data_IF_612681938334
#
_entry.id   IF_612681938334
#
_cell.length_a   1.000
_cell.length_b   1.000
_cell.length_c   1.000
_cell.angle_alpha   90.00
_cell.angle_beta   90.00
_cell.angle_gamma   90.00
#
_symmetry.space_group_name_H-M   'P 1'
#
loop_
_entity.id
_entity.type
_entity.pdbx_description
1 polymer ?
#
# COMPACT_ATOMS: atom_id res chain seq x y z
N UNK A 1 20.92 6.47 -18.13
CA UNK A 1 19.02 6.67 -18.42
C UNK A 1 19.24 7.99 -18.19
N UNK A 2 19.50 8.92 -17.14
CA UNK A 2 19.35 10.41 -16.33
C UNK A 2 19.79 11.45 -17.71
N UNK A 3 21.23 11.02 -18.16
CA UNK A 3 22.28 11.78 -18.96
C UNK A 3 21.17 11.95 -20.63
N UNK A 4 21.26 10.71 -20.71
CA UNK A 4 20.43 10.28 -22.17
C UNK A 4 19.02 10.94 -22.41
N UNK A 5 18.35 11.37 -20.79
CA UNK A 5 16.94 11.74 -20.72
C UNK A 5 17.18 13.77 -21.03
N UNK A 6 18.26 14.14 -20.47
CA UNK A 6 18.39 15.30 -20.36
C UNK A 6 18.96 15.73 -21.64
N UNK A 7 19.41 14.50 -22.77
CA UNK A 7 19.71 15.10 -23.97
C UNK A 7 18.67 14.46 -24.81
N UNK A 8 17.16 14.69 -24.39
CA UNK A 8 16.11 14.52 -25.07
C UNK A 8 15.91 13.02 -25.72
N UNK A 9 17.10 12.03 -25.32
CA UNK A 9 16.33 10.97 -26.14
C UNK A 9 15.32 10.38 -25.77
N UNK A 10 14.57 10.21 -26.84
CA UNK A 10 13.11 9.81 -26.81
C UNK A 10 12.63 8.45 -25.40
N UNK A 11 13.33 7.39 -26.26
CA UNK A 11 13.29 6.44 -25.53
C UNK A 11 13.85 6.46 -24.39
N UNK A 12 15.22 6.71 -23.57
CA UNK A 12 15.74 7.29 -22.13
C UNK A 12 14.82 7.77 -21.23
N UNK A 13 14.29 9.20 -21.98
CA UNK A 13 13.60 10.03 -21.10
C UNK A 13 11.94 9.50 -20.93
N UNK A 14 11.79 7.94 -21.45
CA UNK A 14 10.37 7.11 -21.33
C UNK A 14 10.78 6.73 -20.25
N UNK A 15 11.75 5.62 -20.16
CA UNK A 15 12.30 4.63 -19.40
C UNK A 15 12.98 5.62 -17.97
N UNK A 16 13.38 6.87 -17.89
CA UNK A 16 13.52 7.46 -16.85
C UNK A 16 12.13 8.14 -16.02
N UNK A 17 11.57 8.53 -16.90
CA UNK A 17 10.18 8.75 -16.38
C UNK A 17 9.21 8.10 -15.59
N UNK A 18 9.35 6.43 -16.57
CA UNK A 18 9.04 5.29 -16.30
C UNK A 18 9.43 4.83 -14.36
N UNK A 19 10.60 5.31 -14.28
CA UNK A 19 11.34 5.34 -12.85
C UNK A 19 11.03 6.01 -11.81
N UNK A 20 11.00 7.34 -12.37
CA UNK A 20 10.77 8.64 -11.48
C UNK A 20 9.57 8.49 -10.75
N UNK A 21 8.32 7.82 -11.71
CA UNK A 21 7.13 7.71 -11.45
C UNK A 21 6.93 6.26 -10.85
N UNK A 22 7.18 5.83 -10.42
CA UNK A 22 7.42 4.37 -9.48
C UNK A 22 6.58 4.88 -8.17
N UNK A 23 5.60 4.30 -7.79
CA UNK A 23 4.79 4.47 -6.61
C UNK A 23 5.89 3.20 -5.74
N UNK A 24 6.55 3.61 -4.67
CA UNK A 24 6.99 3.15 -3.35
C UNK A 24 6.91 3.53 -2.02
N UNK A 25 7.18 2.17 -1.24
CA UNK A 25 6.69 2.48 -0.06
C UNK A 25 7.38 1.64 1.16
N UNK A 26 8.35 2.41 1.83
CA UNK A 26 9.05 1.25 2.88
C UNK A 26 8.52 1.19 4.08
N UNK A 27 7.92 0.68 4.45
CA UNK A 27 7.15 0.13 5.67
C UNK A 27 8.06 -0.42 6.67
N UNK A 28 9.44 -0.65 7.04
CA UNK A 28 10.55 -1.03 7.60
C UNK A 28 11.06 0.85 8.18
N UNK A 29 11.08 1.90 7.89
CA UNK A 29 11.38 3.07 7.30
C UNK A 29 10.15 3.74 8.27
N UNK A 30 10.61 4.22 10.16
CA UNK A 30 9.92 4.93 10.85
C UNK A 30 9.28 6.15 9.95
N UNK A 31 10.01 6.49 9.83
CA UNK A 31 10.22 8.00 9.24
C UNK A 31 9.07 7.78 7.97
N UNK A 32 9.23 7.24 7.07
CA UNK A 32 8.41 7.16 5.99
C UNK A 32 7.08 6.74 6.25
N UNK A 33 6.59 5.83 7.46
CA UNK A 33 5.60 5.67 8.26
C UNK A 33 4.80 6.85 8.58
N UNK A 34 5.36 7.61 8.88
CA UNK A 34 5.39 8.82 9.76
C UNK A 34 4.52 10.13 8.60
N UNK A 35 5.36 10.04 7.52
CA UNK A 35 5.08 10.74 6.28
C UNK A 35 3.59 10.12 5.74
N UNK A 36 4.18 8.79 5.60
CA UNK A 36 2.44 7.96 4.84
C UNK A 36 1.17 8.67 5.55
N UNK A 37 1.42 8.32 6.94
CA UNK A 37 0.20 8.42 8.09
C UNK A 37 -0.43 9.56 7.99
N UNK A 38 0.43 11.08 7.12
CA UNK A 38 -0.64 12.12 6.94
C UNK A 38 -1.18 12.37 5.53
N UNK A 39 -0.96 11.12 4.39
CA UNK A 39 -1.49 11.07 3.28
C UNK A 39 -2.83 11.01 3.33
N UNK A 40 -3.79 11.87 2.71
CA UNK A 40 -5.06 11.63 3.02
C UNK A 40 -5.66 11.36 1.04
N UNK A 41 -6.32 9.95 1.02
CA UNK A 41 -6.90 10.54 -0.05
C UNK A 41 -7.64 12.04 -0.66
N UNK A 42 -6.82 12.13 -1.96
CA UNK A 42 -7.45 13.29 -3.06
C UNK A 42 -8.93 13.28 -2.92
N UNK A 43 -9.60 14.42 -2.72
CA UNK A 43 -10.89 14.63 -2.25
C UNK A 43 -11.55 13.77 -1.34
N UNK A 44 -10.89 13.72 -0.22
CA UNK A 44 -11.65 12.90 0.73
C UNK A 44 -12.38 13.18 1.48
N UNK A 45 -12.18 14.59 1.76
CA UNK A 45 -13.52 15.72 2.57
C UNK A 45 -14.76 15.76 1.23
N UNK A 46 -14.26 15.68 0.30
CA UNK A 46 -15.31 16.48 -0.42
C UNK A 46 -16.15 15.67 -1.45
N UNK A 47 -15.50 14.73 -1.98
CA UNK A 47 -16.38 13.09 -2.71
C UNK A 47 -16.67 12.41 -1.87
N UNK A 48 -17.59 12.05 -1.78
CA UNK A 48 -18.88 11.02 -1.34
C UNK A 48 -17.96 9.62 -2.22
N UNK A 49 -18.05 9.42 -3.18
CA UNK A 49 -17.45 8.13 -3.96
C UNK A 49 -15.99 8.06 -3.58
N UNK A 50 -15.03 8.55 -3.47
CA UNK A 50 -13.71 8.62 -2.68
C UNK A 50 -14.48 8.01 -1.51
N UNK A 51 -14.30 8.87 -0.26
CA UNK A 51 -15.05 8.44 0.71
C UNK A 51 -15.67 6.95 0.91
N UNK A 52 -16.76 7.15 0.22
CA UNK A 52 -17.03 5.02 0.42
C UNK A 52 -16.68 4.44 -0.46
N UNK A 53 -15.05 4.73 -1.75
CA UNK A 53 -14.16 3.40 -1.82
C UNK A 53 -13.16 3.07 -0.88
N UNK A 54 -12.93 4.17 0.06
CA UNK A 54 -11.62 3.90 1.19
C UNK A 54 -12.61 3.38 2.50
N UNK A 55 -13.58 3.31 2.77
CA UNK A 55 -14.75 2.62 3.52
C UNK A 55 -14.78 1.31 3.01
N UNK A 56 -14.68 1.12 1.85
CA UNK A 56 -15.00 -0.53 1.15
C UNK A 56 -13.86 -1.19 1.24
N UNK A 57 -12.60 -0.25 0.34
CA UNK A 57 -11.25 -1.10 1.26
C UNK A 57 -11.17 -1.19 2.46
N UNK A 58 -11.12 -0.57 3.55
CA UNK A 58 -10.78 -0.48 4.64
C UNK A 58 -11.80 -2.10 5.51
N UNK A 59 -12.91 -1.80 4.93
CA UNK A 59 -13.81 -2.91 5.76
C UNK A 59 -13.69 -3.87 5.11
N UNK A 60 -13.14 -4.47 3.94
CA UNK A 60 -12.29 -5.61 3.84
C UNK A 60 -11.26 -6.39 5.03
N UNK A 61 -10.89 -5.22 5.48
CA UNK A 61 -9.41 -5.47 6.88
C UNK A 61 -10.20 -5.57 8.23
N UNK A 62 -11.37 -4.78 7.91
CA UNK A 62 -12.32 -4.17 9.07
C UNK A 62 -13.08 -4.04 9.20
N UNK A 63 -14.55 -5.73 9.20
CA UNK A 63 -15.93 -4.98 8.77
C UNK A 63 -16.79 -4.36 9.69
N UNK A 64 -16.39 -3.62 10.95
CA UNK A 64 -16.34 -2.87 11.75
C UNK A 64 -16.48 -1.38 11.11
N UNK A 65 -15.40 -1.21 10.50
CA UNK A 65 -15.64 0.42 10.08
C UNK A 65 -16.58 0.66 9.08
N UNK A 66 -17.78 1.29 8.55
CA UNK A 66 -18.50 1.69 8.20
C UNK A 66 -18.58 3.47 7.29
N UNK A 67 -17.53 4.13 8.12
CA UNK A 67 -17.79 5.22 7.62
C UNK A 67 -16.69 6.28 8.04
N UNK A 68 -16.60 7.45 7.88
CA UNK A 68 -15.57 8.79 8.13
C UNK A 68 -16.54 10.21 8.42
N UNK A 69 -15.79 10.65 9.63
CA UNK A 69 -16.00 11.81 9.28
C UNK A 69 -15.14 12.92 9.43
N UNK A 70 -15.27 14.13 8.74
CA UNK A 70 -14.62 14.49 8.25
C UNK A 70 -14.73 16.15 8.63
N UNK A 71 -14.07 16.59 9.23
CA UNK A 71 -13.71 17.99 9.75
C UNK A 71 -12.65 18.83 9.18
N UNK A 72 -13.19 19.95 8.66
CA UNK A 72 -12.22 20.81 8.28
C UNK A 72 -11.43 21.61 8.99
N UNK A 73 -10.32 22.00 9.35
CA UNK A 73 -10.13 22.72 11.03
C UNK A 73 -9.48 24.12 10.56
N UNK A 74 -10.28 25.12 10.82
CA UNK A 74 -9.61 26.02 9.88
C UNK A 74 -8.24 26.73 10.91
N UNK A 75 -7.23 26.76 10.10
CA UNK A 75 -5.90 27.76 10.29
C UNK A 75 -5.50 28.80 10.20
N UNK A 76 -5.50 29.48 11.31
CA UNK A 76 -5.22 30.62 11.43
C UNK A 76 -3.41 31.27 11.33
N UNK A 77 -2.88 30.24 10.71
CA UNK A 77 -1.89 30.65 9.64
C UNK A 77 -1.64 30.43 8.17
N UNK A 78 -1.10 31.41 7.72
CA UNK A 78 -1.14 31.08 6.12
C UNK A 78 -0.52 29.39 5.85
N UNK A 79 -1.14 28.25 6.15
CA UNK A 79 -0.66 27.35 5.81
C UNK A 79 -0.82 26.93 4.14
N UNK A 80 -0.18 26.72 3.74
CA UNK A 80 -0.12 26.22 2.00
C UNK A 80 -1.37 24.93 2.20
N UNK A 81 -1.45 24.01 3.45
CA UNK A 81 -2.13 22.74 3.55
C UNK A 81 -3.30 23.17 4.09
N UNK A 82 -4.59 22.38 3.93
CA UNK A 82 -5.56 22.42 5.01
C UNK A 82 -5.17 20.91 5.56
N UNK A 83 -5.99 21.37 6.77
CA UNK A 83 -5.97 20.69 8.22
C UNK A 83 -7.22 19.86 8.33
N UNK A 84 -7.15 18.59 8.42
CA UNK A 84 -8.49 17.77 8.72
C UNK A 84 -8.24 17.23 10.11
N UNK A 85 -9.56 16.95 10.84
CA UNK A 85 -10.01 15.79 12.08
C UNK A 85 -10.51 14.98 11.17
N UNK A 86 -10.27 13.94 11.46
CA UNK A 86 -10.43 12.71 10.53
C UNK A 86 -11.06 11.63 11.94
N UNK A 87 -12.07 11.39 12.14
CA UNK A 87 -12.83 9.83 13.00
C UNK A 87 -13.17 8.75 11.94
N UNK A 88 -12.95 7.55 12.47
CA UNK A 88 -13.37 6.24 11.37
C UNK A 88 -14.52 5.99 12.18
N UNK A 89 -16.00 5.54 11.45
CA UNK A 89 -16.83 5.30 12.15
C UNK A 89 -17.42 3.82 12.30
N UNK A 90 -17.11 3.41 13.37
CA UNK A 90 -17.45 1.99 13.61
C UNK A 90 -18.83 1.62 13.84
N UNK A 91 -19.45 0.62 14.19
CA UNK A 91 -20.37 -0.32 14.35
C UNK A 91 -19.90 -0.97 15.78
N UNK A 92 -21.00 -1.05 16.56
CA UNK A 92 -21.01 -0.76 18.06
C UNK A 92 -21.31 -2.57 17.91
N UNK A 93 -20.58 -3.29 18.80
CA UNK A 93 -20.95 -4.74 18.92
C UNK A 93 -22.24 -5.04 20.06
N UNK A 94 -23.40 -5.58 19.53
CA UNK A 94 -25.02 -5.42 19.94
C UNK A 94 -25.63 -4.82 20.20
N UNK A 95 -25.16 -3.79 19.77
CA UNK A 95 -26.39 -2.93 19.13
C UNK A 95 -26.73 -1.83 17.58
N UNK A 96 -27.44 -1.23 17.40
CA UNK A 96 -27.82 -1.01 16.02
C UNK A 96 -26.81 0.56 16.18
N UNK A 97 -25.94 0.88 16.75
CA UNK A 97 -25.29 2.30 17.18
C UNK A 97 -23.47 2.06 16.30
N UNK A 98 -23.39 3.20 15.89
CA UNK A 98 -22.12 3.68 16.09
C UNK A 98 -21.24 4.46 16.76
N UNK A 99 -19.74 4.15 16.65
CA UNK A 99 -19.66 5.09 17.94
C UNK A 99 -17.76 5.46 16.46
N UNK A 100 -17.60 7.08 17.00
CA UNK A 100 -16.12 7.43 16.65
C UNK A 100 -15.14 7.09 17.09
N UNK A 101 -13.78 7.07 16.41
CA UNK A 101 -12.84 7.12 16.59
C UNK A 101 -12.09 8.05 16.06
N UNK A 102 -11.13 8.66 16.39
CA UNK A 102 -10.08 9.23 16.00
C UNK A 102 -9.42 8.55 15.43
N UNK A 103 -9.16 8.96 13.86
CA UNK A 103 -8.17 8.52 12.87
C UNK A 103 -6.57 7.50 13.82
N UNK A 104 -6.08 8.80 14.90
CA UNK A 104 -4.89 8.84 15.32
C UNK A 104 -4.73 7.79 15.97
N UNK A 105 -5.95 6.83 16.61
CA UNK A 105 -6.20 6.42 17.52
C UNK A 105 -6.35 4.95 16.71
N UNK A 106 -6.73 4.83 15.80
CA UNK A 106 -6.69 3.56 15.18
C UNK A 106 -5.44 2.84 15.42
N UNK A 107 -6.06 1.02 15.27
CA UNK A 107 -4.65 0.15 15.16
C UNK A 107 -3.62 0.97 14.21
N UNK A 108 -2.53 0.43 14.07
CA UNK A 108 -0.90 0.71 13.49
C UNK A 108 -1.39 -0.34 11.88
N UNK A 109 -2.09 -1.11 11.84
CA UNK A 109 -2.53 -1.76 10.67
C UNK A 109 -3.56 -0.73 10.24
N UNK A 110 -4.51 -0.59 11.00
CA UNK A 110 -5.77 0.60 10.08
C UNK A 110 -4.88 1.72 9.55
N UNK A 111 -4.48 2.44 10.32
CA UNK A 111 -3.43 3.46 9.93
C UNK A 111 -2.71 3.51 8.42
N UNK A 112 -1.61 2.18 8.41
CA UNK A 112 -0.81 1.68 6.91
C UNK A 112 -1.44 1.82 6.42
N UNK A 113 -3.08 0.83 6.29
CA UNK A 113 -3.81 0.81 5.44
C UNK A 113 -4.31 2.06 4.53
N UNK A 114 -4.89 2.65 5.56
CA UNK A 114 -5.54 3.98 5.04
C UNK A 114 -4.60 4.50 4.48
N UNK A 115 -3.18 4.85 5.01
CA UNK A 115 -2.20 5.72 3.98
C UNK A 115 -1.50 5.04 2.75
N UNK A 116 -1.55 3.40 2.88
CA UNK A 116 -1.72 2.83 1.53
C UNK A 116 -2.60 3.26 0.38
N UNK A 117 -3.64 3.61 0.99
CA UNK A 117 -4.90 3.73 -0.22
C UNK A 117 -4.45 4.36 -1.57
N UNK A 118 -4.03 5.82 -1.25
CA UNK A 118 -4.08 6.55 -2.45
C UNK A 118 -2.94 5.89 -3.61
N UNK A 119 -1.96 5.33 -3.12
CA UNK A 119 -0.96 4.61 -3.93
C UNK A 119 -1.44 3.32 -4.64
N UNK A 120 -2.04 2.98 -3.77
CA UNK A 120 -3.30 1.57 -4.05
C UNK A 120 -3.66 2.00 -5.15
N UNK A 121 -4.96 2.77 -4.79
CA UNK A 121 -6.01 3.24 -6.09
C UNK A 121 -5.32 3.91 -7.12
N UNK A 122 -4.04 4.50 -7.38
CA UNK A 122 -3.37 4.93 -8.40
C UNK A 122 -2.46 3.98 -8.77
N UNK A 123 -1.86 3.10 -8.93
CA UNK A 123 -2.09 1.77 -9.58
C UNK A 123 -2.72 1.05 -9.96
N UNK A 124 -3.87 1.02 -9.41
CA UNK A 124 -4.77 -0.32 -10.02
C UNK A 124 -5.75 0.95 -11.02
N UNK A 125 -5.92 2.07 -10.78
CA UNK A 125 -6.41 2.33 -11.73
C UNK A 125 -5.65 3.07 -13.45
N UNK A 126 -4.42 2.91 -13.00
CA UNK A 126 -3.48 3.00 -14.11
C UNK A 126 -2.77 1.95 -14.44
N UNK A 127 -2.63 0.79 -13.56
CA UNK A 127 -2.06 -0.42 -13.96
C UNK A 127 -0.65 -0.70 -14.24
N UNK A 128 -0.14 0.33 -13.19
CA UNK A 128 1.38 0.62 -12.66
C UNK A 128 2.05 -0.30 -11.74
N UNK A 129 2.91 0.21 -11.53
CA UNK A 129 3.73 -0.98 -9.85
C UNK A 129 3.64 -0.58 -9.11
N UNK A 130 3.32 -0.94 -7.99
CA UNK A 130 3.77 -0.52 -6.50
C UNK A 130 5.15 -1.56 -6.24
N UNK A 131 5.76 -0.97 -5.47
CA UNK A 131 6.99 -1.32 -4.87
C UNK A 131 6.85 -0.91 -3.32
N UNK A 132 6.77 -2.15 -2.54
CA UNK A 132 6.91 -2.41 -1.15
C UNK A 132 7.98 -3.15 -0.22
N UNK A 133 8.97 -2.00 0.33
CA UNK A 133 9.47 -2.68 1.01
C UNK A 133 9.09 -3.08 2.64
N UNK A 134 9.24 -4.04 2.87
CA UNK A 134 8.87 -4.94 4.16
C UNK A 134 7.50 -5.03 4.07
N UNK A 135 6.46 -5.55 3.39
CA UNK A 135 5.36 -5.29 3.11
C UNK A 135 3.80 -5.69 4.71
N UNK A 136 5.20 -6.65 5.55
CA UNK A 136 4.51 -7.54 6.69
C UNK A 136 4.96 -6.74 8.17
N UNK A 137 5.88 -5.50 8.03
CA UNK A 137 6.32 -4.22 9.23
C UNK A 137 5.08 -4.15 9.85
N UNK A 138 4.83 -4.20 10.90
CA UNK A 138 3.51 -4.06 11.90
C UNK A 138 2.47 -4.21 10.90
N UNK A 139 2.22 -5.31 10.39
CA UNK A 139 0.87 -5.84 9.48
C UNK A 139 0.20 -7.54 10.25
N UNK A 140 -0.66 -7.58 10.73
CA UNK A 140 -0.94 -8.77 10.48
C UNK A 140 -1.03 -9.83 9.35
N UNK A 141 -0.51 -10.93 9.37
CA UNK A 141 -0.44 -11.96 8.32
C UNK A 141 -1.70 -11.51 7.51
N UNK A 142 -2.48 -11.87 8.08
CA UNK A 142 -4.56 -11.86 6.88
C UNK A 142 -4.15 -10.39 6.69
N UNK A 143 -3.75 -9.26 6.76
CA UNK A 143 -3.82 -8.15 6.49
C UNK A 143 -3.04 -8.13 5.38
N UNK A 144 -1.77 -8.65 5.43
CA UNK A 144 -0.72 -8.95 3.73
C UNK A 144 -1.23 -9.78 2.99
N UNK A 145 -1.88 -11.14 3.25
CA UNK A 145 -2.49 -11.78 2.34
C UNK A 145 -3.99 -10.95 1.43
N UNK A 146 -4.65 -10.42 2.70
CA UNK A 146 -5.58 -9.45 1.81
C UNK A 146 -5.50 -8.51 1.36
N UNK A 147 -3.90 -7.78 0.70
CA UNK A 147 -3.84 -6.84 0.25
C UNK A 147 -3.07 -7.58 -0.53
N UNK A 148 -2.41 -8.61 -1.05
CA UNK A 148 -1.69 -9.39 -2.05
C UNK A 148 -3.10 -9.91 -2.76
N UNK A 149 -3.94 -10.34 -2.42
CA UNK A 149 -5.25 -10.59 -3.36
C UNK A 149 -6.00 -9.78 -4.03
N UNK A 150 -5.86 -8.47 -3.27
CA UNK A 150 -6.40 -7.51 -4.18
C UNK A 150 -5.50 -7.17 -5.43
N UNK A 151 -4.09 -7.47 -5.58
CA UNK A 151 -3.37 -7.54 -7.00
C UNK A 151 -4.26 -8.85 -7.67
N UNK A 152 -4.04 -9.99 -6.79
CA UNK A 152 -4.51 -11.46 -7.54
C UNK A 152 -5.98 -11.38 -8.26
N UNK A 153 -6.80 -10.04 -7.67
CA UNK A 153 -8.73 -10.62 -8.10
C UNK A 153 -8.60 -9.73 -9.15
N UNK A 154 -9.36 -10.54 -10.37
CA UNK A 154 -9.54 -9.59 -11.83
C UNK A 154 -10.63 -8.51 -11.93
N UNK A 155 -11.45 -8.89 -10.76
CA UNK A 155 -12.59 -8.11 -10.69
C UNK A 155 -12.11 -6.84 -10.30
N UNK A 156 -11.31 -6.72 -9.31
CA UNK A 156 -10.71 -5.39 -8.67
C UNK A 156 -9.26 -4.56 -9.63
N UNK A 157 -8.55 -5.87 -9.49
CA UNK A 157 -7.26 -5.33 -10.73
C UNK A 157 -7.25 -5.57 -11.78
N UNK A 158 -8.70 -4.57 -12.44
CA UNK A 158 -8.92 -4.99 -13.95
C UNK A 158 -8.08 -3.68 -14.93
N UNK A 159 -6.79 -3.16 -14.27
CA UNK A 159 -5.88 -3.00 -15.89
C UNK A 159 -4.36 -3.10 -15.23
N UNK A 160 -4.67 -4.52 -14.73
CA UNK A 160 -3.16 -5.72 -14.60
C UNK A 160 -2.30 -4.67 -13.57
N UNK A 161 -2.60 -3.95 -12.89
CA UNK A 161 -1.50 -3.91 -11.50
C UNK A 161 -0.70 -4.64 -11.04
N UNK A 162 0.70 -4.37 -10.81
CA UNK A 162 1.69 -5.25 -10.70
C UNK A 162 2.17 -4.99 -9.10
N UNK A 163 2.49 -5.66 -7.67
CA UNK A 163 2.97 -5.67 -6.88
C UNK A 163 4.15 -6.26 -6.62
N UNK A 164 5.08 -5.43 -6.40
CA UNK A 164 6.60 -5.95 -6.55
C UNK A 164 6.92 -5.57 -4.32
N UNK A 165 6.99 -6.91 -3.63
CA UNK A 165 7.00 -6.52 -2.38
C UNK A 165 8.67 -7.01 -1.85
N UNK A 166 8.94 -6.87 -1.00
CA UNK A 166 9.86 -8.15 0.32
C UNK A 166 8.82 -7.94 1.35
N UNK A 167 9.57 -8.78 2.12
CA UNK A 167 8.71 -9.93 2.90
C UNK A 167 9.87 -11.07 4.33
N UNK A 168 10.38 -10.25 5.21
CA UNK A 168 10.78 -11.68 6.27
C UNK A 168 9.71 -12.49 6.53
N UNK A 169 8.72 -12.54 6.00
CA UNK A 169 7.89 -13.45 6.70
C UNK A 169 7.46 -14.81 5.67
N UNK A 170 7.46 -15.75 6.18
CA UNK A 170 7.47 -17.07 5.26
C UNK A 170 5.94 -17.15 5.40
N UNK A 171 4.58 -17.36 5.78
CA UNK A 171 3.33 -16.93 6.05
C UNK A 171 3.03 -16.90 4.75
N UNK A 172 3.48 -16.19 3.70
CA UNK A 172 2.97 -16.26 2.40
C UNK A 172 3.77 -17.09 1.28
N UNK A 173 4.17 -18.14 1.86
CA UNK A 173 5.24 -19.10 1.28
C UNK A 173 4.09 -20.38 0.65
N UNK A 174 2.91 -20.27 1.23
CA UNK A 174 2.23 -21.45 0.88
C UNK A 174 1.49 -22.01 0.05
N UNK A 175 2.16 -21.91 -0.92
CA UNK A 175 1.68 -22.07 -2.05
C UNK A 175 0.64 -21.51 -2.75
N UNK A 176 -0.96 -21.26 -1.90
CA UNK A 176 -1.89 -21.55 -2.21
C UNK A 176 -2.03 -19.82 -2.26
N UNK A 177 -1.23 -18.55 -2.56
CA UNK A 177 -1.09 -17.31 -2.83
C UNK A 177 -0.04 -17.28 -3.74
N UNK A 178 0.88 -17.33 -3.73
CA UNK A 178 1.86 -17.11 -4.76
C UNK A 178 2.34 -18.26 -5.30
N UNK A 179 2.62 -18.39 -6.95
CA UNK A 179 2.97 -19.32 -7.60
C UNK A 179 4.79 -18.87 -7.16
N UNK A 180 5.08 -20.68 -7.36
CA UNK A 180 6.69 -20.11 -7.18
C UNK A 180 7.59 -20.00 -8.03
N UNK A 181 7.20 -19.24 -9.37
CA UNK A 181 8.24 -18.25 -10.45
C UNK A 181 7.56 -16.93 -10.15
N UNK A 182 6.76 -16.48 -9.03
CA UNK A 182 6.95 -15.33 -8.04
C UNK A 182 7.62 -14.81 -7.21
N UNK A 183 8.12 -16.07 -6.41
CA UNK A 183 8.55 -15.89 -5.25
C UNK A 183 9.96 -16.11 -5.26
N UNK A 184 10.89 -15.20 -4.84
CA UNK A 184 12.49 -14.77 -5.17
C UNK A 184 13.18 -14.79 -3.62
N UNK A 185 14.10 -15.45 -3.17
CA UNK A 185 14.92 -15.56 -2.19
C UNK A 185 16.33 -14.63 -2.20
N UNK A 186 16.89 -13.74 -1.22
CA UNK A 186 17.69 -13.13 -1.43
C UNK A 186 18.75 -13.52 0.20
N UNK A 187 20.17 -14.24 -0.67
CA UNK A 187 20.78 -14.59 0.75
C UNK A 187 22.04 -13.82 0.65
N UNK A 188 22.62 -13.21 1.48
CA UNK A 188 24.32 -12.97 1.69
C UNK A 188 25.15 -13.81 2.39
N UNK A 189 26.27 -13.90 1.68
CA UNK A 189 27.13 -14.75 2.10
C UNK A 189 28.13 -14.34 2.57
N UNK A 190 29.22 -15.17 3.44
CA UNK A 190 30.49 -14.62 4.55
C UNK A 190 31.12 -13.20 4.10
N UNK A 191 31.52 -13.39 3.11
CA UNK A 191 32.03 -12.37 1.80
C UNK A 191 31.15 -10.59 1.48
N UNK A 192 30.25 -11.06 2.05
CA UNK A 192 29.09 -9.68 2.07
C UNK A 192 28.40 -9.68 0.81
N UNK A 193 28.43 -10.55 -0.26
CA UNK A 193 28.10 -10.71 -1.53
C UNK A 193 26.46 -11.11 -1.63
N UNK A 194 25.68 -10.47 -2.40
CA UNK A 194 24.15 -10.83 -2.12
C UNK A 194 23.63 -11.94 -3.19
N UNK A 195 22.96 -12.70 -3.36
CA UNK A 195 22.84 -13.34 -4.10
C UNK A 195 20.97 -13.61 -4.37
N UNK A 196 20.41 -13.91 -5.81
CA UNK A 196 19.00 -13.82 -6.16
C UNK A 196 18.62 -15.35 -6.99
N UNK A 197 17.74 -15.57 -6.11
CA UNK A 197 17.19 -17.10 -7.09
C UNK A 197 15.88 -17.15 -6.75
N UNK A 198 15.37 -17.88 -7.39
CA UNK A 198 14.08 -18.15 -7.90
C UNK A 198 13.08 -19.38 -6.52
N UNK A 199 12.25 -19.43 -5.98
CA UNK A 199 11.80 -21.02 -5.22
C UNK A 199 11.49 -21.83 -6.42
N UNK A 200 11.71 -21.71 -8.11
CA UNK A 200 11.71 -22.91 -8.97
C UNK A 200 12.70 -23.61 -8.70
N UNK A 201 14.19 -22.75 -8.57
CA UNK A 201 15.54 -23.73 -8.78
C UNK A 201 15.82 -24.19 -7.43
N UNK A 202 14.90 -23.91 -6.42
CA UNK A 202 15.24 -25.66 -5.27
C UNK A 202 14.83 -26.49 -5.61
N UNK A 203 14.32 -26.69 -6.47
CA UNK A 203 13.46 -27.95 -6.64
C UNK A 203 14.19 -28.61 -8.02
N UNK A 204 14.83 -27.99 -8.61
CA UNK A 204 15.37 -28.77 -9.73
C UNK A 204 16.90 -29.23 -9.48
N UNK A 205 17.43 -29.42 -8.67
CA UNK A 205 18.93 -30.14 -8.39
C UNK A 205 18.58 -31.50 -7.61
N UNK A 206 18.01 -32.73 -8.46
CA UNK A 206 17.81 -33.61 -8.25
C UNK A 206 18.74 -34.42 -8.97
#
# INVERSE_FOLDING_TARGET
VSLGAKLKIKKLKNIRDWFVNLNFANFGEPFENLIMSRLIPDNFDSDENVRHNVVKYLSSFDDSIVDFNIEKIPDDRDAVEDRFKIETVHKMIGSDGTTSIPLHDESAGTLKMFSLYPALHDVLETGSVLFIDELNARLHPLLVRNFIITFLNPEINKNHAQLVFTSHDSWQLNGNLLRRDEIWFTEKNSDGISSLYSLCLLYTSD
#
